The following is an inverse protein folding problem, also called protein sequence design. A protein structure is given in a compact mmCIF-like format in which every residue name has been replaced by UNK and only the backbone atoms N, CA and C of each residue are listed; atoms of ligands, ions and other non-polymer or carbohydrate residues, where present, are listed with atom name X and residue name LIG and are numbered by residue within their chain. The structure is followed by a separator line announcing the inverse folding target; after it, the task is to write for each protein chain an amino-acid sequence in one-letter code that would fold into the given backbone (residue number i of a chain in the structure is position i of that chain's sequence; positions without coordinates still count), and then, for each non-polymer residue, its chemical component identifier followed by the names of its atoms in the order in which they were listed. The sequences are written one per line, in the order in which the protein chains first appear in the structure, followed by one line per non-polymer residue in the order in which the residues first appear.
data_IF_006044620885
#
_entry.id   IF_006044620885
#
_cell.length_a   1.000
_cell.length_b   1.000
_cell.length_c   1.000
_cell.angle_alpha   90.00
_cell.angle_beta   90.00
_cell.angle_gamma   90.00
#
_symmetry.space_group_name_H-M   'P 1'
#
loop_
_entity.id
_entity.type
_entity.pdbx_description
1 polymer ?
#
# COMPACT_ATOMS: atom_id res chain seq x y z
N UNK A 1 12.26 31.63 3.85
CA UNK A 1 11.81 29.90 3.54
C UNK A 1 12.60 29.71 2.55
N UNK A 2 13.10 30.06 1.47
CA UNK A 2 13.76 29.31 0.57
C UNK A 2 14.92 28.56 1.06
N UNK A 3 15.70 29.13 1.84
CA UNK A 3 16.77 28.34 2.59
C UNK A 3 16.36 26.70 3.19
N UNK A 4 14.77 26.81 3.70
CA UNK A 4 14.31 25.19 4.45
C UNK A 4 14.71 24.66 3.14
N UNK A 5 13.71 25.21 2.30
CA UNK A 5 13.63 24.36 0.88
C UNK A 5 14.88 23.98 0.41
N UNK A 6 15.61 24.46 -0.26
CA UNK A 6 17.41 24.23 -0.51
C UNK A 6 17.78 23.34 0.61
N UNK A 7 17.70 23.32 2.19
CA UNK A 7 18.23 22.12 2.73
C UNK A 7 17.39 20.92 2.56
N UNK A 8 16.33 20.85 2.38
CA UNK A 8 15.80 19.62 1.83
C UNK A 8 15.81 19.02 0.44
N UNK A 9 16.00 19.70 -0.19
CA UNK A 9 16.18 19.31 -1.54
C UNK A 9 17.92 18.28 -1.42
N UNK A 10 18.72 19.64 -0.81
CA UNK A 10 19.98 18.58 -1.14
C UNK A 10 20.29 17.43 0.15
N UNK A 11 19.25 17.47 0.97
CA UNK A 11 19.46 16.40 1.77
C UNK A 11 17.90 15.70 2.02
N UNK A 12 18.04 14.66 1.18
CA UNK A 12 16.10 13.79 1.14
C UNK A 12 16.30 13.44 2.00
N UNK A 13 16.99 12.65 3.25
CA UNK A 13 16.83 12.04 4.38
C UNK A 13 16.08 13.15 5.15
N UNK A 14 16.36 14.38 5.00
CA UNK A 14 15.37 15.51 6.12
C UNK A 14 14.29 15.40 6.07
N UNK A 15 13.97 15.50 4.58
CA UNK A 15 12.40 15.47 3.75
C UNK A 15 11.53 13.68 4.28
N UNK A 16 12.53 12.88 4.20
CA UNK A 16 11.90 11.68 4.47
C UNK A 16 11.44 11.49 5.89
N UNK A 17 12.32 11.75 6.87
CA UNK A 17 11.45 12.01 8.16
C UNK A 17 10.85 13.16 8.48
N UNK A 18 10.90 14.66 7.93
CA UNK A 18 9.97 15.55 8.06
C UNK A 18 8.36 14.67 8.10
N UNK A 19 8.58 14.01 6.33
CA UNK A 19 7.61 13.27 6.02
C UNK A 19 7.02 12.48 7.21
N UNK A 20 7.66 11.75 7.54
CA UNK A 20 7.40 10.53 8.40
C UNK A 20 6.79 11.20 9.94
N UNK A 21 7.21 11.93 10.06
CA UNK A 21 6.96 12.51 11.90
C UNK A 21 5.57 13.21 11.11
N UNK A 22 5.81 14.53 10.40
CA UNK A 22 4.37 14.74 10.26
C UNK A 22 3.08 13.86 9.97
N UNK A 23 3.54 13.08 9.03
CA UNK A 23 2.08 11.92 8.51
C UNK A 23 1.82 11.17 9.80
N UNK A 24 2.74 10.49 10.66
CA UNK A 24 2.34 10.24 12.25
C UNK A 24 1.71 10.89 12.86
N UNK A 25 2.43 12.31 12.99
CA UNK A 25 1.42 13.16 13.80
C UNK A 25 0.16 13.48 13.42
N UNK A 26 -0.05 13.92 11.77
CA UNK A 26 -1.23 14.10 11.52
C UNK A 26 -2.51 12.63 11.55
N UNK A 27 -1.79 11.23 11.80
CA UNK A 27 -2.34 9.81 11.43
C UNK A 27 -2.91 9.85 12.74
N UNK A 28 -2.55 10.27 13.96
CA UNK A 28 -3.06 10.35 15.44
C UNK A 28 -3.83 11.39 15.56
N UNK A 29 -4.65 12.43 14.86
CA UNK A 29 -5.54 13.41 15.08
C UNK A 29 -6.50 12.72 14.62
N UNK A 30 -7.34 12.71 15.88
CA UNK A 30 -8.99 12.26 15.10
C UNK A 30 -9.65 13.49 15.50
N UNK A 31 -10.56 13.02 14.29
CA UNK A 31 -11.39 14.23 13.68
C UNK A 31 -13.19 13.44 13.97
N UNK A 32 -13.49 13.96 15.18
CA UNK A 32 -14.64 13.18 15.73
C UNK A 32 -14.77 11.61 15.73
N UNK A 33 -15.38 10.85 14.87
CA UNK A 33 -15.40 9.41 15.06
C UNK A 33 -14.42 8.82 14.57
N UNK A 34 -13.91 9.87 13.04
CA UNK A 34 -12.71 9.50 12.33
C UNK A 34 -11.30 9.47 12.76
N UNK A 35 -10.83 8.23 11.96
CA UNK A 35 -9.29 8.77 11.96
C UNK A 35 -8.51 8.46 10.69
N UNK A 36 -7.83 9.41 10.64
CA UNK A 36 -7.19 9.15 8.81
C UNK A 36 -6.11 7.99 9.03
N UNK A 37 -5.66 7.58 10.16
CA UNK A 37 -4.49 6.31 10.03
C UNK A 37 -3.45 7.25 9.28
N UNK A 38 -2.16 6.14 10.44
CA UNK A 38 -0.95 6.68 9.93
C UNK A 38 -0.54 6.45 8.19
N UNK A 39 -0.92 5.40 7.75
CA UNK A 39 -0.15 5.12 6.31
C UNK A 39 -0.95 6.07 5.84
N UNK A 40 -2.21 6.31 5.60
CA UNK A 40 -3.05 7.54 4.66
C UNK A 40 -2.21 9.33 5.02
N UNK A 41 -2.45 9.06 6.27
CA UNK A 41 -1.34 10.80 6.38
C UNK A 41 -0.23 10.71 6.22
N UNK A 42 0.84 9.80 6.39
CA UNK A 42 2.12 9.43 5.73
C UNK A 42 1.83 9.86 4.12
N UNK A 43 1.20 9.13 3.59
CA UNK A 43 1.21 9.06 2.42
C UNK A 43 0.71 10.73 1.85
N UNK A 44 -0.29 11.44 2.15
CA UNK A 44 -1.09 13.07 2.11
C UNK A 44 0.25 13.93 2.27
N UNK A 45 1.08 13.34 3.42
CA UNK A 45 2.46 14.76 4.10
C UNK A 45 3.13 14.41 2.28
N UNK A 46 3.46 13.16 2.33
CA UNK A 46 4.48 12.71 1.16
C UNK A 46 4.16 13.49 -0.08
N UNK A 47 3.08 13.41 -0.54
CA UNK A 47 2.97 14.00 -1.52
C UNK A 47 2.76 15.64 -1.92
N UNK A 48 2.56 16.39 -0.55
CA UNK A 48 2.73 17.99 -0.08
C UNK A 48 4.32 18.01 -0.55
N UNK A 49 5.19 17.16 0.71
CA UNK A 49 6.52 17.43 0.56
C UNK A 49 7.32 17.32 -1.14
N UNK A 50 6.43 16.16 -1.80
CA UNK A 50 6.94 15.88 -2.55
C UNK A 50 6.90 17.30 -3.91
N UNK A 51 5.51 17.51 -3.60
CA UNK A 51 5.81 19.29 -4.44
C UNK A 51 6.76 20.08 -4.46
N UNK A 52 7.93 19.91 -3.69
CA UNK A 52 9.01 20.10 -3.55
C UNK A 52 10.05 20.12 -4.43
N UNK A 53 10.09 18.99 -5.19
CA UNK A 53 10.66 18.41 -6.45
C UNK A 53 11.71 17.58 -6.05
N UNK A 54 11.93 16.83 -4.23
CA UNK A 54 12.85 16.12 -4.05
C UNK A 54 13.49 14.55 -4.45
N UNK A 55 14.31 14.76 -5.11
CA UNK A 55 14.87 13.46 -6.04
C UNK A 55 15.52 12.80 -4.62
N UNK A 56 14.85 11.49 -3.72
CA UNK A 56 15.29 10.57 -2.97
C UNK A 56 16.23 9.73 -3.85
N UNK A 57 17.68 9.51 -3.74
CA UNK A 57 18.43 8.10 -4.02
C UNK A 57 18.01 6.97 -4.22
N UNK A 58 17.99 6.21 -5.14
CA UNK A 58 17.71 4.92 -5.01
C UNK A 58 18.06 3.98 -4.18
N UNK A 59 19.59 3.90 -3.67
CA UNK A 59 19.89 3.39 -2.47
C UNK A 59 19.22 3.76 -1.14
N UNK A 60 18.49 4.49 -0.90
CA UNK A 60 18.02 4.90 0.28
C UNK A 60 16.56 4.46 0.11
N UNK A 61 15.87 4.35 -1.23
CA UNK A 61 14.59 3.76 -1.19
C UNK A 61 14.95 2.28 -0.88
N UNK A 62 15.66 1.41 -1.37
CA UNK A 62 16.27 0.09 -1.66
C UNK A 62 16.06 0.06 0.16
N UNK A 63 17.17 0.29 0.24
CA UNK A 63 17.37 0.45 2.35
C UNK A 63 16.10 0.55 3.17
N UNK A 64 15.05 1.56 3.10
CA UNK A 64 13.59 1.73 3.77
C UNK A 64 12.81 0.42 3.10
N UNK A 65 12.66 0.03 1.91
CA UNK A 65 11.80 -1.07 1.49
C UNK A 65 12.72 -2.51 1.89
N UNK A 66 13.66 -2.67 1.93
CA UNK A 66 14.22 -3.92 2.89
C UNK A 66 13.92 -3.87 4.23
N UNK A 67 14.04 -2.93 4.70
CA UNK A 67 13.64 -2.68 6.60
C UNK A 67 12.11 -2.94 6.52
N UNK A 68 11.29 -2.31 5.20
CA UNK A 68 10.33 -2.68 5.65
C UNK A 68 9.72 -4.37 5.34
N UNK A 69 10.42 -4.83 4.19
CA UNK A 69 10.00 -6.04 4.02
C UNK A 69 10.49 -7.42 5.41
N UNK A 70 11.69 -6.63 5.80
CA UNK A 70 12.33 -7.14 7.28
C UNK A 70 11.30 -6.95 8.45
N UNK A 71 10.44 -6.03 8.46
CA UNK A 71 9.76 -5.90 9.65
C UNK A 71 8.24 -6.60 9.47
N UNK A 72 7.67 -6.06 8.43
CA UNK A 72 6.66 -7.55 8.33
C UNK A 72 6.90 -8.94 8.13
N UNK A 73 8.01 -9.41 8.03
CA UNK A 73 8.32 -10.90 7.35
C UNK A 73 8.75 -11.37 9.10
N UNK A 74 9.30 -10.49 10.16
CA UNK A 74 9.55 -10.57 11.35
C UNK A 74 8.41 -10.85 12.44
N UNK A 75 7.60 -9.84 12.00
CA UNK A 75 6.23 -9.76 12.56
C UNK A 75 4.84 -10.68 12.18
N UNK A 76 5.17 -11.37 11.02
CA UNK A 76 4.06 -12.49 10.52
C UNK A 76 4.35 -13.29 10.59
N UNK A 77 5.97 -13.28 10.38
CA UNK A 77 6.67 -15.14 10.07
C UNK A 77 6.06 -16.04 11.35
N UNK A 78 6.47 -15.56 12.54
CA UNK A 78 5.81 -16.92 13.56
C UNK A 78 4.24 -17.20 13.59
N UNK A 79 3.28 -16.00 13.41
CA UNK A 79 2.30 -16.04 13.24
C UNK A 79 1.77 -17.19 12.07
N UNK A 80 2.21 -16.89 11.02
CA UNK A 80 2.23 -17.63 9.33
C UNK A 80 2.57 -19.34 9.85
N UNK A 81 3.80 -19.89 10.52
CA UNK A 81 4.22 -21.07 10.70
C UNK A 81 3.46 -21.56 11.52
N UNK A 82 2.56 -20.94 12.50
CA UNK A 82 1.37 -21.32 13.72
C UNK A 82 0.72 -21.47 12.74
N UNK A 83 0.15 -20.95 11.78
CA UNK A 83 -0.81 -21.23 11.33
C UNK A 83 -0.66 -22.11 10.16
N UNK A 84 0.34 -22.40 9.23
CA UNK A 84 0.36 -23.89 8.52
C UNK A 84 0.54 -24.83 8.77
N UNK A 85 0.50 -25.14 10.59
CA UNK A 85 0.68 -26.29 11.14
C UNK A 85 -0.66 -26.90 11.76
N UNK A 86 -1.45 -26.22 11.85
CA UNK A 86 -3.23 -26.50 11.93
C UNK A 86 -3.95 -26.50 11.02
N UNK A 87 -4.29 -25.65 10.19
CA UNK A 87 -5.25 -26.54 8.86
C UNK A 87 -4.33 -25.57 7.31
N UNK A 88 -3.41 -25.64 7.35
CA UNK A 88 -2.23 -25.06 6.66
C UNK A 88 -2.02 -25.26 4.98
N UNK A 89 -2.90 -26.58 4.76
CA UNK A 89 -3.21 -26.75 3.03
C UNK A 89 -4.46 -26.15 2.51
N UNK A 90 -5.20 -26.26 3.25
CA UNK A 90 -6.56 -24.99 2.60
C UNK A 90 -6.28 -23.54 2.38
N UNK A 91 -5.95 -23.22 3.73
CA UNK A 91 -5.47 -21.60 3.38
C UNK A 91 -3.99 -21.34 2.17
N UNK A 92 -3.12 -22.36 2.74
CA UNK A 92 -2.27 -21.60 1.25
C UNK A 92 -2.87 -22.07 -0.05
N UNK A 93 -3.87 -22.87 -0.48
CA UNK A 93 -4.60 -22.89 -1.64
C UNK A 93 -5.50 -21.93 -1.98
N UNK A 94 -6.13 -21.50 -0.60
CA UNK A 94 -6.68 -20.10 -1.28
C UNK A 94 -6.20 -18.88 -1.10
N UNK A 95 -4.88 -18.73 -0.41
CA UNK A 95 -4.17 -17.85 -0.48
C UNK A 95 -3.76 -17.49 -2.40
N UNK A 96 -3.19 -18.77 -2.13
CA UNK A 96 -2.64 -18.80 -4.61
C UNK A 96 -3.74 -18.79 -5.15
N UNK A 97 -5.12 -19.12 -4.70
CA UNK A 97 -6.11 -18.64 -5.59
C UNK A 97 -6.74 -17.46 -5.69
N UNK A 98 -6.38 -16.17 -4.49
CA UNK A 98 -6.47 -15.64 -4.13
C UNK A 98 -5.59 -14.01 -4.58
N UNK A 99 -4.14 -14.50 -4.85
CA UNK A 99 -3.11 -14.16 -5.37
C UNK A 99 -3.46 -13.75 -7.08
N UNK A 100 -3.92 -15.21 -7.66
CA UNK A 100 -3.44 -15.56 -9.01
C UNK A 100 -4.59 -14.87 -9.78
N UNK A 101 -5.87 -14.75 -8.50
CA UNK A 101 -7.11 -14.37 -9.22
C UNK A 101 -7.08 -12.64 -9.54
N UNK A 102 -6.44 -12.15 -8.43
CA UNK A 102 -5.84 -10.69 -7.98
C UNK A 102 -5.16 -10.33 -9.90
N UNK A 103 -4.16 -10.97 -9.63
CA UNK A 103 -3.45 -10.63 -10.51
C UNK A 103 -4.13 -10.23 -12.00
N UNK A 104 -4.50 -11.77 -12.30
CA UNK A 104 -5.35 -11.93 -13.75
C UNK A 104 -6.22 -10.94 -13.81
N UNK A 105 -7.02 -10.70 -12.83
CA UNK A 105 -8.27 -9.61 -12.94
C UNK A 105 -7.13 -7.63 -13.20
N UNK A 106 -6.17 -7.51 -12.41
CA UNK A 106 -5.52 -6.48 -12.57
C UNK A 106 -4.54 -6.70 -14.23
N UNK A 107 -4.34 -7.79 -14.54
CA UNK A 107 -3.82 -7.32 -15.71
C UNK A 107 -4.53 -7.29 -17.31
N UNK A 108 -5.81 -8.36 -17.07
CA UNK A 108 -7.27 -7.93 -17.78
C UNK A 108 -7.71 -6.95 -17.99
N UNK A 109 -7.70 -5.65 -16.77
CA UNK A 109 -8.42 -4.79 -16.98
C UNK A 109 -6.90 -3.88 -17.26
N UNK A 110 -6.17 -4.00 -16.84
CA UNK A 110 -4.69 -2.96 -17.75
C UNK A 110 -4.83 -3.06 -19.02
N UNK A 111 -5.16 -4.48 -19.72
CA UNK A 111 -5.06 -4.88 -20.72
C UNK A 111 -6.39 -3.91 -21.84
N UNK A 112 -7.46 -3.89 -20.98
CA UNK A 112 -8.22 -3.77 -21.71
C UNK A 112 -8.82 -2.13 -21.46
N UNK A 113 -8.34 -1.58 -20.94
CA UNK A 113 -7.88 -0.08 -20.32
C UNK A 113 -6.83 0.62 -20.90
N UNK A 114 -5.85 -0.12 -21.81
CA UNK A 114 -4.36 0.35 -22.63
C UNK A 114 -3.31 0.91 -21.06
N UNK A 115 -3.35 0.16 -20.19
CA UNK A 115 -2.87 0.82 -18.69
C UNK A 115 -1.29 0.27 -19.53
N UNK A 116 0.15 0.99 -18.80
CA UNK A 116 0.99 0.74 -18.66
C UNK A 116 1.79 -0.04 -17.43
N UNK A 117 2.47 -1.02 -17.03
CA UNK A 117 3.35 -1.22 -16.71
C UNK A 117 3.00 -0.72 -15.04
N UNK A 118 3.25 0.73 -15.21
CA UNK A 118 3.33 1.59 -13.86
C UNK A 118 1.89 1.69 -13.32
N UNK A 119 1.05 1.97 -14.07
CA UNK A 119 -0.68 2.25 -13.88
C UNK A 119 -0.60 0.84 -13.67
N UNK A 120 -0.73 -0.64 -13.86
CA UNK A 120 -1.03 -1.77 -13.37
C UNK A 120 -0.53 -2.04 -11.83
N UNK A 121 0.62 -1.33 -12.52
CA UNK A 121 1.85 -2.13 -10.62
C UNK A 121 0.70 -0.75 -9.70
N UNK A 122 0.54 0.46 -9.81
CA UNK A 122 -0.32 1.19 -8.71
C UNK A 122 -1.58 0.80 -8.53
N UNK A 123 -2.56 0.65 -9.39
CA UNK A 123 -3.70 -0.14 -9.53
C UNK A 123 -3.48 -1.91 -8.71
N UNK A 124 -2.86 -2.91 -8.83
CA UNK A 124 -2.77 -3.60 -8.43
C UNK A 124 -2.36 -3.60 -6.93
N UNK A 125 -1.44 -1.96 -6.50
CA UNK A 125 -0.61 -2.03 -4.77
C UNK A 125 -2.26 -1.20 -4.10
N UNK A 126 -2.56 -0.41 -4.79
CA UNK A 126 -4.10 0.26 -4.33
C UNK A 126 -5.16 -0.33 -4.21
N UNK A 127 -5.56 -0.92 -4.79
CA UNK A 127 -7.13 -1.78 -4.92
C UNK A 127 -6.52 -3.13 -3.81
N UNK A 128 -5.62 -3.53 -3.72
CA UNK A 128 -5.17 -4.72 -2.31
C UNK A 128 -4.49 -3.90 -1.35
N UNK A 129 -4.13 -2.92 -0.90
CA UNK A 129 -3.40 -1.61 -0.18
C UNK A 129 -2.70 -2.59 0.01
N UNK A 130 -1.65 -3.06 -0.83
CA UNK A 130 -0.41 -3.47 -0.24
C UNK A 130 0.82 -2.50 -1.46
N UNK A 131 1.17 -1.75 -0.40
CA UNK A 131 2.62 -1.24 -0.88
C UNK A 131 3.98 -1.41 -1.18
N UNK A 132 3.85 -2.53 -0.80
CA UNK A 132 4.83 -3.31 -0.84
C UNK A 132 5.30 -3.75 -2.67
N UNK A 133 4.28 -3.88 -3.22
CA UNK A 133 3.97 -4.13 -4.31
C UNK A 133 4.64 -2.72 -5.39
N UNK A 134 4.31 -1.96 -4.80
CA UNK A 134 5.40 -0.34 -5.07
C UNK A 134 6.61 -0.94 -5.54
N UNK A 135 7.46 -1.12 -4.14
CA UNK A 135 8.55 -1.19 -4.61
C UNK A 135 9.57 -2.90 -5.51
N UNK A 136 8.37 -3.83 -5.37
CA UNK A 136 9.03 -4.80 -5.89
C UNK A 136 8.60 -4.23 -7.86
N UNK A 137 7.86 -3.83 -7.40
CA UNK A 137 7.44 -2.88 -9.09
C UNK A 137 8.45 -2.02 -9.53
N UNK A 138 9.43 -1.26 -8.67
CA UNK A 138 10.30 -0.06 -8.80
C UNK A 138 12.17 -0.98 -9.98
N UNK A 139 11.76 -1.94 -8.52
CA UNK A 139 13.02 -2.83 -8.52
C UNK A 139 12.46 -3.83 -9.84
N UNK A 140 11.99 -4.16 -10.33
CA UNK A 140 11.36 -5.06 -11.48
C UNK A 140 11.85 -3.91 -12.55
N UNK A 141 10.92 -2.80 -13.28
CA UNK A 141 11.18 -2.52 -13.79
C UNK A 141 12.49 -1.56 -14.27
N UNK A 142 13.85 -1.25 -13.18
CA UNK A 142 14.63 -1.29 -13.29
C UNK A 142 15.66 -2.08 -13.91
N UNK A 143 15.18 -3.78 -14.04
CA UNK A 143 15.96 -4.64 -14.96
C UNK A 143 15.00 -4.96 -16.01
N UNK A 144 13.93 -4.40 -16.35
CA UNK A 144 13.29 -4.60 -17.13
C UNK A 144 14.16 -4.39 -19.15
N UNK A 145 15.36 -3.70 -18.94
CA UNK A 145 15.67 -3.12 -19.93
C UNK A 145 15.12 -1.70 -20.76
N UNK A 146 14.23 -1.43 -20.12
CA UNK A 146 13.59 -0.16 -20.31
C UNK A 146 14.91 1.08 -20.88
N UNK A 147 14.45 2.06 -21.58
CA UNK A 147 15.06 3.17 -21.50
C UNK A 147 14.56 4.49 -20.63
N UNK A 148 15.76 5.26 -20.33
CA UNK A 148 15.91 5.93 -18.38
C UNK A 148 14.59 6.61 -18.46
N UNK A 149 13.92 7.21 -19.84
CA UNK A 149 12.98 8.17 -20.14
C UNK A 149 11.44 7.21 -19.79
N UNK A 150 11.72 6.20 -20.38
CA UNK A 150 10.11 5.21 -20.23
C UNK A 150 9.96 5.02 -18.67
N UNK A 151 11.50 4.47 -17.98
CA UNK A 151 11.31 3.78 -17.10
C UNK A 151 10.69 4.79 -15.80
N UNK A 152 11.62 5.86 -15.98
CA UNK A 152 11.10 7.37 -15.53
C UNK A 152 9.69 7.62 -15.35
N UNK A 153 9.16 7.69 -16.48
CA UNK A 153 7.45 7.36 -16.74
C UNK A 153 6.98 6.86 -16.28
N UNK A 154 7.03 5.46 -15.96
CA UNK A 154 6.33 4.32 -15.53
C UNK A 154 6.77 4.65 -14.25
N UNK A 155 7.84 4.79 -13.52
CA UNK A 155 7.96 4.64 -11.68
C UNK A 155 7.34 5.55 -11.36
N UNK A 156 7.22 7.05 -12.30
CA UNK A 156 6.27 8.27 -11.88
C UNK A 156 5.28 8.20 -11.51
N UNK A 157 4.22 7.40 -12.37
CA UNK A 157 2.77 7.08 -12.20
C UNK A 157 2.72 6.42 -11.47
N UNK A 158 3.09 5.10 -11.02
CA UNK A 158 2.97 4.03 -9.83
C UNK A 158 2.30 4.31 -8.48
N UNK A 159 2.87 5.78 -7.98
CA UNK A 159 2.36 6.35 -6.47
C UNK A 159 0.79 7.02 -6.93
N UNK A 160 0.75 7.78 -8.03
CA UNK A 160 -0.31 8.19 -8.66
C UNK A 160 -1.67 6.98 -8.52
N UNK A 161 -1.55 6.45 -9.35
CA UNK A 161 -2.30 5.38 -9.40
C UNK A 161 -2.66 4.02 -8.03
N UNK A 162 -1.64 4.23 -7.33
CA UNK A 162 -1.57 3.73 -6.33
C UNK A 162 -2.87 4.63 -5.29
N UNK A 163 -2.51 6.13 -5.16
CA UNK A 163 -3.10 6.42 -3.94
C UNK A 163 -4.81 7.10 -4.60
N UNK A 164 -4.97 6.49 -5.74
CA UNK A 164 -6.62 6.76 -6.39
C UNK A 164 -6.79 5.08 -6.30
N UNK A 165 -6.85 4.28 -6.10
CA UNK A 165 -6.83 3.01 -5.75
C UNK A 165 -7.00 2.51 -4.94
N UNK A 166 -6.12 3.10 -4.12
CA UNK A 166 -6.37 2.82 -2.53
C UNK A 166 -7.35 3.39 -1.37
N UNK A 167 -7.41 3.87 -1.83
CA UNK A 167 -9.36 4.76 -1.26
C UNK A 167 -10.55 4.13 -1.96
N UNK A 168 -10.56 3.35 -3.00
CA UNK A 168 -11.87 2.53 -3.39
C UNK A 168 -11.20 0.86 -2.44
N UNK A 169 -10.13 0.73 -2.61
CA UNK A 169 -9.48 -0.76 -2.25
C UNK A 169 -9.83 -0.84 -0.67
N UNK A 170 -9.61 0.28 0.09
CA UNK A 170 -9.69 0.70 1.65
C UNK A 170 -11.46 1.10 1.89
N UNK A 171 -11.59 1.78 1.47
CA UNK A 171 -13.49 2.04 1.00
C UNK A 171 -14.31 1.51 1.34
N UNK A 172 -14.06 0.94 -0.61
CA UNK A 172 -14.80 -0.13 -1.18
C UNK A 172 -14.96 -1.69 -0.21
N UNK A 173 -13.83 -1.89 0.28
CA UNK A 173 -13.68 -3.54 0.74
C UNK A 173 -14.36 -3.09 2.27
N UNK A 174 -14.21 -2.17 2.81
CA UNK A 174 -14.57 -1.91 4.43
C UNK A 174 -16.71 -1.85 3.99
N UNK A 175 -16.55 -1.48 2.89
CA UNK A 175 -18.16 -1.27 2.73
C UNK A 175 -19.12 -2.38 1.96
N UNK A 176 -18.66 -3.33 0.96
CA UNK A 176 -18.46 -4.74 0.80
C UNK A 176 -18.76 -5.99 1.82
N UNK A 177 -17.63 -5.30 2.94
CA UNK A 177 -17.27 -6.35 3.54
C UNK A 177 -18.83 -6.44 5.26
N UNK A 178 -19.21 -4.68 4.81
CA UNK A 178 -19.82 -4.46 6.22
C UNK A 178 -21.48 -4.48 5.85
N UNK A 179 -21.51 -4.30 4.43
CA UNK A 179 -22.94 -4.17 3.66
C UNK A 179 -23.34 -5.11 3.27
N UNK A 180 -22.68 -5.88 2.17
CA UNK A 180 -22.89 -6.93 1.28
C UNK A 180 -22.69 -8.74 2.03
N UNK A 181 -21.19 -8.54 2.94
CA UNK A 181 -20.71 -9.34 2.94
C UNK A 181 -22.01 -10.26 3.77
N UNK A 182 -22.12 -9.56 4.82
CA UNK A 182 -23.66 -10.21 5.66
C UNK A 182 -24.70 -10.50 5.57
N UNK A 183 -24.85 -9.99 4.25
CA UNK A 183 -26.35 -10.23 3.92
C UNK A 183 -26.40 -11.13 3.08
N UNK A 184 -25.00 -11.57 1.84
CA UNK A 184 -24.97 -12.78 1.11
C UNK A 184 -24.68 -14.36 2.34
N UNK A 185 -24.39 -13.88 3.75
CA UNK A 185 -23.90 -14.89 4.24
C UNK A 185 -25.00 -15.01 5.09
N UNK A 186 -26.19 -14.73 4.89
CA UNK A 186 -27.60 -14.23 6.17
C UNK A 186 -26.76 -14.29 7.42
N UNK A 187 -25.90 -13.70 7.81
CA UNK A 187 -25.16 -13.01 9.14
C UNK A 187 -25.94 -12.00 9.45
N UNK A 188 -26.30 -12.05 10.76
CA UNK A 188 -27.02 -10.40 11.41
C UNK A 188 -25.64 -9.91 11.97
N UNK A 189 -25.78 -8.34 11.79
CA UNK A 189 -24.82 -7.54 12.37
C UNK A 189 -24.83 -7.37 13.85
N UNK A 190 -26.04 -7.42 14.39
CA UNK A 190 -26.52 -7.89 16.02
C UNK A 190 -25.41 -8.60 16.87
N UNK A 191 -24.84 -10.05 16.06
CA UNK A 191 -24.28 -11.14 16.62
C UNK A 191 -22.79 -10.63 16.63
N UNK A 192 -21.91 -9.67 15.32
CA UNK A 192 -21.19 -9.18 15.59
C UNK A 192 -20.41 -8.68 16.36
N UNK A 193 -21.71 -7.58 16.76
CA UNK A 193 -21.44 -6.48 17.67
C UNK A 193 -21.26 -6.93 18.99
N UNK A 194 -21.69 -7.78 19.38
CA UNK A 194 -21.75 -8.45 20.89
C UNK A 194 -20.27 -9.10 21.06
N UNK A 195 -19.40 -8.61 21.95
CA UNK A 195 -18.28 -9.41 22.72
C UNK A 195 -18.97 -10.88 23.17
N UNK A 196 -19.23 -11.63 23.08
CA UNK A 196 -19.53 -12.75 23.49
C UNK A 196 -19.40 -12.49 25.01
N UNK A 197 -19.45 -12.00 26.43
CA UNK A 197 -19.51 -12.79 27.87
C UNK A 197 -19.56 -13.60 28.23
N UNK A 198 -18.57 -14.18 28.35
CA UNK A 198 -18.62 -15.68 28.66
C UNK A 198 -18.56 -15.47 30.21
N UNK A 199 -20.02 -15.89 30.66
CA UNK A 199 -19.85 -15.54 32.01
C UNK A 199 -19.48 -16.53 32.89
#
# INVERSE_FOLDING_TARGET
MEWIFNQLRERPELAIFLTIFLGFWLGKLRIGKFTLGTVTSVLLVGVLVGQLNIAVPGPIKSVFFLLFLFAVGYKVGPQFFRGLKKDGLPQVGFAVLMCVSVLLVTWLLALMMGYNAGEAAGLLAGSQTISAVIGVAEDTMANMGLDEAQRQSYVNIIPVSYAVTYIFGTAGSAWVLSSIGPKMLGLSLIHISEPTRRV
#
